data_IF_891221715853
#
_entry.id   IF_891221715853
#
_cell.length_a   1.000
_cell.length_b   1.000
_cell.length_c   1.000
_cell.angle_alpha   90.00
_cell.angle_beta   90.00
_cell.angle_gamma   90.00
#
_symmetry.space_group_name_H-M   'P 1'
#
loop_
_entity.id
_entity.type
_entity.pdbx_description
1 polymer ?
#
# COMPACT_ATOMS: atom_id res chain seq x y z
N UNK A 1 58.26 22.14 -2.79
CA UNK A 1 58.67 22.31 -1.26
C UNK A 1 57.81 24.18 -0.59
N UNK A 2 56.95 23.53 -0.39
CA UNK A 2 55.70 22.57 0.41
C UNK A 2 54.81 23.72 0.36
N UNK A 3 53.15 22.62 -0.08
CA UNK A 3 52.54 22.04 0.68
C UNK A 3 51.55 23.16 1.17
N UNK A 4 50.27 23.74 0.66
CA UNK A 4 49.36 23.06 0.92
C UNK A 4 48.50 23.01 1.92
N UNK A 5 47.90 24.34 2.37
CA UNK A 5 46.61 23.73 3.33
C UNK A 5 45.76 25.34 3.09
N UNK A 6 44.87 24.59 2.15
CA UNK A 6 43.28 25.63 1.48
C UNK A 6 42.24 24.26 1.94
N UNK A 7 41.68 24.30 3.40
CA UNK A 7 41.06 23.92 4.04
C UNK A 7 40.77 24.12 5.09
N UNK A 8 39.94 25.35 5.08
CA UNK A 8 39.03 25.81 6.38
C UNK A 8 38.14 26.47 5.99
N UNK A 9 37.41 26.18 4.77
CA UNK A 9 36.04 26.38 4.20
C UNK A 9 35.15 25.52 4.43
N UNK A 10 35.26 23.77 5.39
CA UNK A 10 34.38 23.26 5.54
C UNK A 10 32.86 23.44 5.77
N UNK A 11 32.09 23.26 5.76
CA UNK A 11 30.78 23.28 6.47
C UNK A 11 30.91 22.16 7.78
N UNK A 12 31.19 23.66 9.15
CA UNK A 12 30.92 22.55 9.96
C UNK A 12 29.30 22.45 10.42
N UNK A 13 28.82 21.07 10.82
CA UNK A 13 27.91 21.13 11.16
C UNK A 13 27.38 21.50 12.10
N UNK A 14 26.75 22.31 12.09
CA UNK A 14 25.84 23.51 13.06
C UNK A 14 25.76 22.20 14.58
N UNK A 15 26.68 22.37 15.70
CA UNK A 15 26.38 21.94 16.35
C UNK A 15 24.81 21.83 17.35
N UNK A 16 24.12 21.09 17.32
CA UNK A 16 22.66 20.51 17.42
C UNK A 16 22.08 21.42 18.93
N UNK A 17 22.65 22.70 19.02
CA UNK A 17 21.92 22.94 20.21
C UNK A 17 20.96 24.19 20.02
N UNK A 18 19.87 23.29 19.14
CA UNK A 18 18.41 23.69 19.02
C UNK A 18 17.73 22.45 18.32
N UNK A 19 18.09 21.04 18.73
CA UNK A 19 17.37 20.15 19.07
C UNK A 19 16.84 20.25 20.20
N UNK A 20 15.30 20.81 20.23
CA UNK A 20 15.04 20.24 21.37
C UNK A 20 14.76 18.44 21.89
N UNK A 21 15.80 17.97 22.61
CA UNK A 21 15.88 16.52 23.33
C UNK A 21 14.29 16.06 22.53
N UNK A 22 13.74 15.30 21.96
CA UNK A 22 12.95 14.65 22.14
C UNK A 22 12.16 14.34 23.35
N UNK A 23 11.55 15.07 24.15
CA UNK A 23 11.00 14.63 25.08
C UNK A 23 9.38 13.65 25.36
N UNK A 24 10.11 12.79 26.09
CA UNK A 24 8.73 11.70 25.68
C UNK A 24 7.60 12.76 26.27
N UNK A 25 6.11 12.83 25.63
CA UNK A 25 4.85 13.52 25.75
C UNK A 25 4.91 13.09 27.37
N UNK A 26 4.04 13.51 27.89
CA UNK A 26 3.31 13.70 29.21
C UNK A 26 1.93 12.73 28.70
N UNK A 27 1.72 11.96 29.58
CA UNK A 27 -0.10 11.34 29.60
C UNK A 27 -1.12 13.03 29.17
N UNK A 28 -0.78 14.05 29.63
CA UNK A 28 -1.84 14.64 29.20
C UNK A 28 -1.81 15.88 28.23
N UNK A 29 -0.66 15.42 27.37
CA UNK A 29 -0.39 15.81 25.69
C UNK A 29 -0.23 14.37 24.98
N UNK A 30 -0.75 13.36 25.04
CA UNK A 30 -1.49 12.13 25.02
C UNK A 30 -2.74 11.74 24.96
N UNK A 31 -3.31 11.50 23.62
CA UNK A 31 -4.66 10.90 23.93
C UNK A 31 -4.83 9.06 24.46
N UNK A 32 -3.28 8.80 24.16
CA UNK A 32 -2.74 7.04 25.02
C UNK A 32 -3.07 6.72 26.54
N UNK A 33 -4.22 6.54 27.61
CA UNK A 33 -4.07 6.58 29.02
C UNK A 33 -3.72 5.19 28.89
N UNK A 34 -2.19 5.09 29.30
CA UNK A 34 -1.77 4.00 29.78
C UNK A 34 -1.60 3.61 31.32
N UNK A 35 -2.83 4.54 32.23
CA UNK A 35 -3.24 4.61 33.61
C UNK A 35 -1.87 4.56 34.54
N UNK A 36 -0.87 5.18 34.11
CA UNK A 36 0.41 5.64 35.06
C UNK A 36 0.88 7.17 34.93
N UNK A 37 0.97 7.19 36.15
CA UNK A 37 1.41 8.83 36.65
C UNK A 37 2.84 9.32 35.98
N UNK A 38 3.66 8.44 35.47
CA UNK A 38 4.81 9.26 35.14
C UNK A 38 4.95 8.22 33.71
N UNK A 39 5.27 8.48 32.66
CA UNK A 39 5.37 7.92 31.66
C UNK A 39 6.76 7.04 31.35
N UNK A 40 7.14 8.03 32.88
CA UNK A 40 8.91 7.18 33.06
C UNK A 40 9.11 6.04 33.87
N UNK A 41 7.61 5.43 34.37
CA UNK A 41 7.47 4.33 35.15
C UNK A 41 7.10 3.12 34.20
N UNK A 42 6.97 3.23 32.80
CA UNK A 42 7.23 1.89 32.21
C UNK A 42 8.47 1.56 31.60
N UNK A 43 8.91 0.77 32.14
CA UNK A 43 10.12 0.05 31.39
C UNK A 43 10.00 -1.03 30.29
N UNK A 44 10.92 -0.60 28.89
CA UNK A 44 11.01 -1.44 28.02
C UNK A 44 11.56 -2.82 28.41
N UNK A 45 10.96 -4.25 28.27
CA UNK A 45 11.35 -5.00 28.78
C UNK A 45 11.77 -5.55 27.28
N UNK A 46 12.92 -5.40 26.50
CA UNK A 46 13.64 -6.50 25.77
C UNK A 46 13.21 -7.99 25.47
N UNK A 47 13.14 -8.68 24.32
CA UNK A 47 13.01 -9.73 24.42
C UNK A 47 14.08 -10.56 24.96
N UNK A 48 14.12 -11.96 25.92
CA UNK A 48 15.00 -12.45 26.33
C UNK A 48 15.65 -13.04 25.22
N UNK A 49 15.21 -13.40 24.25
CA UNK A 49 16.11 -13.72 23.06
C UNK A 49 15.88 -12.99 21.96
N UNK A 50 17.05 -12.94 21.03
CA UNK A 50 16.85 -12.36 19.50
C UNK A 50 15.81 -13.04 18.96
N UNK A 51 14.81 -11.65 18.02
CA UNK A 51 14.01 -12.27 17.08
C UNK A 51 14.59 -12.65 15.33
N UNK A 52 14.12 -13.83 14.95
CA UNK A 52 14.66 -13.90 13.76
C UNK A 52 15.73 -14.21 13.33
N UNK A 53 17.08 -14.29 14.02
CA UNK A 53 18.58 -14.55 14.40
C UNK A 53 18.80 -15.86 13.48
N UNK A 54 17.87 -17.12 13.33
CA UNK A 54 18.31 -18.03 13.38
C UNK A 54 17.29 -18.24 11.64
N UNK A 55 16.57 -17.15 10.82
CA UNK A 55 15.81 -17.07 10.05
C UNK A 55 17.10 -17.12 8.83
N UNK A 56 16.04 -17.82 7.62
CA UNK A 56 17.00 -17.28 6.47
C UNK A 56 17.58 -16.17 6.16
N UNK A 57 18.50 -16.20 5.22
CA UNK A 57 18.96 -14.65 5.03
C UNK A 57 19.87 -13.65 5.95
N UNK A 58 20.14 -14.60 6.70
CA UNK A 58 21.37 -14.02 7.89
C UNK A 58 22.57 -14.28 7.50
N UNK A 59 22.60 -14.84 6.24
CA UNK A 59 24.01 -15.73 5.77
C UNK A 59 24.18 -14.76 4.64
N UNK A 60 25.71 -14.19 3.67
CA UNK A 60 25.82 -13.91 3.28
C UNK A 60 25.31 -14.47 1.69
N UNK A 61 25.28 -16.01 1.89
CA UNK A 61 25.33 -17.11 0.99
C UNK A 61 23.64 -17.54 0.72
N UNK A 62 23.58 -17.09 1.68
CA UNK A 62 21.44 -17.22 2.06
C UNK A 62 21.14 -16.26 0.92
N UNK A 63 21.58 -14.52 1.04
CA UNK A 63 21.25 -14.06 0.57
C UNK A 63 21.45 -14.24 -1.52
N UNK A 64 22.56 -14.38 -1.49
CA UNK A 64 22.70 -14.83 -2.93
C UNK A 64 21.93 -15.71 -3.67
N UNK A 65 21.92 -16.91 -2.67
CA UNK A 65 20.71 -17.79 -3.19
C UNK A 65 19.51 -17.15 -3.25
N UNK A 66 18.77 -16.66 -2.48
CA UNK A 66 17.43 -16.48 -2.20
C UNK A 66 16.97 -17.43 -1.52
N UNK A 67 15.59 -16.86 -1.11
CA UNK A 67 14.44 -18.16 -0.70
C UNK A 67 13.65 -18.29 -1.87
N UNK A 68 13.16 -19.55 -1.86
CA UNK A 68 12.27 -19.92 -2.26
C UNK A 68 11.08 -20.07 -2.47
N UNK A 69 10.36 -20.08 -3.72
CA UNK A 69 9.24 -19.11 -3.28
C UNK A 69 8.06 -20.00 -2.28
N UNK A 70 8.41 -21.49 -2.82
CA UNK A 70 7.93 -22.59 -2.00
C UNK A 70 8.12 -22.40 -0.31
N UNK A 71 9.56 -22.01 -0.08
CA UNK A 71 9.98 -21.70 1.62
C UNK A 71 9.05 -20.72 1.78
N UNK A 72 8.68 -19.90 1.08
CA UNK A 72 7.98 -18.57 1.56
C UNK A 72 6.36 -18.59 2.07
N UNK A 73 5.74 -19.34 1.01
CA UNK A 73 4.59 -20.02 0.95
C UNK A 73 4.28 -20.92 2.12
N UNK A 74 5.44 -21.60 2.89
CA UNK A 74 4.84 -22.65 3.47
C UNK A 74 5.10 -22.25 5.54
N UNK A 75 5.72 -20.60 4.57
CA UNK A 75 5.61 -20.10 6.00
C UNK A 75 4.20 -18.81 6.39
N UNK A 76 3.64 -18.66 5.70
CA UNK A 76 2.22 -18.23 5.27
C UNK A 76 1.45 -18.58 6.27
N UNK A 77 0.82 -17.79 7.07
CA UNK A 77 -0.22 -17.83 7.86
C UNK A 77 -1.86 -17.53 7.28
N UNK A 78 -2.50 -18.44 6.97
CA UNK A 78 -3.63 -18.27 6.35
C UNK A 78 -4.55 -17.02 6.95
N UNK A 79 -5.07 -16.57 6.57
CA UNK A 79 -6.02 -15.20 6.75
C UNK A 79 -7.15 -15.53 7.57
N UNK A 80 -7.23 -14.53 8.57
CA UNK A 80 -7.97 -14.56 9.90
C UNK A 80 -9.29 -14.42 8.75
N UNK A 81 -10.48 -14.57 9.07
CA UNK A 81 -11.93 -14.38 8.54
C UNK A 81 -11.78 -12.80 9.26
N UNK A 82 -11.99 -11.76 8.85
CA UNK A 82 -12.39 -10.23 9.66
C UNK A 82 -13.69 -10.23 9.97
N UNK A 83 -14.46 -9.53 11.03
CA UNK A 83 -15.46 -9.40 10.68
C UNK A 83 -16.44 -10.08 9.55
N UNK A 84 -17.54 -10.53 9.68
CA UNK A 84 -18.43 -10.47 8.59
C UNK A 84 -18.91 -9.03 7.86
N UNK A 85 -17.93 -9.09 7.20
CA UNK A 85 -18.30 -7.02 5.94
C UNK A 85 -18.87 -7.57 4.58
N UNK A 86 -19.98 -6.66 4.67
CA UNK A 86 -20.79 -7.02 3.27
C UNK A 86 -19.74 -6.25 2.36
N UNK A 87 -19.28 -6.52 1.08
CA UNK A 87 -18.72 -6.23 0.20
C UNK A 87 -19.18 -4.98 0.15
N UNK A 88 -17.86 -3.95 -0.45
CA UNK A 88 -17.99 -2.41 -0.87
C UNK A 88 -18.20 -1.22 0.07
N UNK A 89 -17.93 -1.21 1.11
CA UNK A 89 -18.02 -0.26 2.54
C UNK A 89 -17.73 -0.75 3.80
N UNK A 90 -15.89 -0.96 3.20
CA UNK A 90 -15.79 -1.62 4.45
C UNK A 90 -15.91 -0.76 6.14
N UNK A 91 -17.03 -0.11 6.34
CA UNK A 91 -17.50 0.40 7.65
C UNK A 91 -18.30 -0.08 8.08
N UNK A 92 -18.28 -1.02 9.34
CA UNK A 92 -19.27 -1.95 10.07
C UNK A 92 -20.30 -1.17 10.27
N UNK A 93 -21.22 -1.05 10.37
CA UNK A 93 -22.71 -0.45 10.33
C UNK A 93 -22.64 1.48 9.38
N UNK A 94 -21.78 1.34 8.62
CA UNK A 94 -21.85 1.97 7.91
C UNK A 94 -22.96 1.80 6.46
N UNK A 95 -23.24 3.07 5.84
CA UNK A 95 -24.35 2.88 4.95
C UNK A 95 -23.51 2.54 3.29
N UNK A 96 -22.64 2.09 3.22
CA UNK A 96 -21.63 1.87 2.06
C UNK A 96 -21.25 2.91 1.42
N UNK A 97 -20.28 3.09 0.54
CA UNK A 97 -20.31 4.01 -0.28
C UNK A 97 -21.22 4.08 -1.09
N UNK A 98 -22.08 5.28 -1.47
CA UNK A 98 -22.80 5.51 -2.37
C UNK A 98 -22.38 5.19 -4.39
N UNK A 99 -22.87 4.26 -4.77
CA UNK A 99 -22.35 3.70 -6.57
C UNK A 99 -23.05 5.10 -7.10
N UNK A 100 -22.46 5.79 -7.53
CA UNK A 100 -23.64 6.91 -8.67
C UNK A 100 -23.73 5.89 -9.79
N UNK A 101 -24.65 6.67 -10.89
CA UNK A 101 -24.79 5.90 -11.98
C UNK A 101 -23.95 6.09 -12.91
N UNK A 102 -22.86 6.50 -12.57
CA UNK A 102 -21.25 6.27 -13.29
C UNK A 102 -20.42 4.98 -13.39
N UNK A 103 -20.80 4.16 -12.48
CA UNK A 103 -20.65 2.40 -11.98
C UNK A 103 -21.15 1.56 -12.70
N UNK A 104 -20.40 0.58 -13.85
CA UNK A 104 -21.29 -0.43 -14.23
C UNK A 104 -20.68 -1.27 -13.59
N UNK A 105 -22.06 -2.25 -13.62
CA UNK A 105 -21.52 -4.25 -13.25
C UNK A 105 -21.36 -5.19 -14.00
N UNK A 106 -21.50 -4.35 -15.58
CA UNK A 106 -21.78 -5.50 -16.73
C UNK A 106 -20.21 -5.42 -17.11
N UNK A 107 -19.17 -6.19 -17.04
CA UNK A 107 -17.62 -6.19 -17.95
C UNK A 107 -18.29 -5.74 -19.13
N UNK A 108 -17.03 -4.61 -19.66
CA UNK A 108 -17.05 -4.26 -21.35
C UNK A 108 -16.61 -5.69 -22.10
N UNK A 109 -17.72 -5.54 -23.32
CA UNK A 109 -16.15 -6.62 -23.88
C UNK A 109 -15.71 -6.19 -25.10
N UNK A 110 -15.54 -6.93 -25.99
CA UNK A 110 -14.29 -6.20 -27.40
C UNK A 110 -15.29 -5.16 -28.36
N UNK A 111 -14.64 -4.24 -28.29
CA UNK A 111 -14.93 -2.92 -28.77
C UNK A 111 -14.58 -2.67 -30.00
N UNK A 112 -15.68 -2.66 -31.06
CA UNK A 112 -15.31 -2.52 -32.44
C UNK A 112 -15.87 -1.57 -33.14
N UNK A 113 -15.37 -0.97 -34.26
CA UNK A 113 -15.89 0.24 -34.51
C UNK A 113 -16.15 -0.69 -36.39
N UNK A 114 -17.43 0.02 -37.29
CA UNK A 114 -17.67 0.26 -38.39
C UNK A 114 -16.76 1.74 -38.99
N UNK A 115 -15.34 1.69 -39.64
CA UNK A 115 -14.78 3.20 -39.75
C UNK A 115 -15.59 3.63 -41.06
N UNK A 116 -16.54 4.81 -40.73
CA UNK A 116 -17.42 5.55 -41.92
C UNK A 116 -16.47 6.28 -41.42
N UNK A 117 -16.18 7.07 -43.14
CA UNK A 117 -15.31 7.99 -43.33
C UNK A 117 -15.97 9.40 -42.53
N UNK A 118 -17.48 9.43 -43.00
CA UNK A 118 -17.64 10.37 -42.50
C UNK A 118 -18.83 10.86 -40.80
N UNK A 119 -18.45 10.23 -40.41
CA UNK A 119 -18.72 10.10 -38.95
C UNK A 119 -16.74 10.16 -38.18
N UNK A 120 -16.77 11.70 -37.43
CA UNK A 120 -15.87 12.10 -37.16
C UNK A 120 -15.38 11.87 -35.86
N UNK A 121 -16.58 11.45 -35.02
CA UNK A 121 -16.17 10.53 -33.26
C UNK A 121 -14.93 9.56 -33.57
N UNK A 122 -13.95 9.91 -33.46
CA UNK A 122 -12.85 9.19 -33.15
C UNK A 122 -12.85 8.28 -32.45
N UNK A 123 -13.61 8.61 -31.19
CA UNK A 123 -13.52 7.27 -29.60
C UNK A 123 -14.88 6.42 -29.49
N UNK A 124 -15.55 6.66 -30.65
CA UNK A 124 -17.05 6.22 -29.90
C UNK A 124 -16.65 4.45 -30.97
N UNK A 125 -17.18 3.58 -30.64
CA UNK A 125 -17.43 1.96 -30.15
C UNK A 125 -17.88 1.13 -30.06
N UNK A 126 -18.53 -0.34 -30.86
CA UNK A 126 -19.58 -0.87 -29.99
C UNK A 126 -19.55 -2.17 -29.51
N UNK A 127 -20.08 -2.13 -28.48
CA UNK A 127 -19.57 -3.72 -27.90
C UNK A 127 -19.78 -5.00 -28.10
N UNK A 128 -19.44 -5.72 -29.04
CA UNK A 128 -19.51 -7.22 -29.72
C UNK A 128 -19.25 -8.21 -28.53
N UNK A 129 -19.45 -7.88 -27.16
CA UNK A 129 -19.08 -9.45 -26.57
C UNK A 129 -18.24 -9.52 -25.99
N UNK A 130 -17.40 -10.54 -25.32
CA UNK A 130 -16.51 -11.11 -24.29
C UNK A 130 -16.52 -12.06 -25.56
N UNK A 131 -14.80 -12.73 -25.75
CA UNK A 131 -14.18 -13.82 -26.86
C UNK A 131 -14.12 -15.36 -26.07
N UNK A 132 -14.21 -14.98 -24.83
CA UNK A 132 -13.98 -16.20 -23.79
C UNK A 132 -12.39 -16.67 -23.66
N UNK A 133 -11.19 -15.85 -24.02
CA UNK A 133 -10.42 -15.84 -23.67
C UNK A 133 -10.06 -15.51 -22.30
N UNK A 134 -9.32 -15.62 -21.88
CA UNK A 134 -8.42 -14.69 -20.80
C UNK A 134 -8.21 -13.12 -20.97
N UNK A 135 -8.64 -12.58 -20.26
CA UNK A 135 -8.98 -11.43 -20.56
C UNK A 135 -7.72 -10.57 -19.78
N UNK A 136 -7.21 -9.37 -20.41
CA UNK A 136 -5.90 -8.85 -20.09
C UNK A 136 -6.23 -8.00 -18.77
N UNK A 137 -5.89 -7.82 -17.24
CA UNK A 137 -6.22 -6.49 -16.49
C UNK A 137 -6.93 -5.35 -17.31
N UNK A 138 -6.38 -4.85 -18.43
CA UNK A 138 -6.93 -3.74 -18.42
C UNK A 138 -8.53 -3.79 -19.47
N UNK A 139 -8.82 -4.99 -19.59
CA UNK A 139 -10.10 -5.26 -20.42
C UNK A 139 -10.91 -5.78 -19.16
N UNK A 140 -10.30 -6.07 -17.79
CA UNK A 140 -10.97 -6.84 -17.02
C UNK A 140 -11.29 -5.85 -16.37
N UNK A 141 -11.12 -4.56 -16.32
CA UNK A 141 -11.36 -3.14 -15.69
C UNK A 141 -12.29 -2.61 -16.21
N UNK A 142 -13.03 -2.61 -17.84
CA UNK A 142 -13.51 -1.67 -18.23
C UNK A 142 -15.33 -2.62 -17.95
N UNK A 143 -16.11 -1.43 -17.09
CA UNK A 143 -17.23 -1.72 -17.38
C UNK A 143 -18.59 -0.88 -17.97
N UNK A 144 -19.30 -1.15 -18.55
CA UNK A 144 -20.25 -0.83 -18.92
C UNK A 144 -21.57 -0.10 -18.30
N UNK A 145 -21.50 1.64 -18.22
CA UNK A 145 -22.65 2.14 -17.98
C UNK A 145 -24.14 2.48 -18.58
N UNK A 146 -24.72 1.65 -17.90
CA UNK A 146 -26.48 1.98 -18.31
C UNK A 146 -26.89 2.88 -19.16
N UNK A 147 -27.30 3.37 -20.35
CA UNK A 147 -28.10 4.72 -20.58
C UNK A 147 -29.23 4.88 -19.02
N UNK A 148 -29.44 6.27 -18.87
CA UNK A 148 -30.39 6.67 -18.07
C UNK A 148 -31.71 6.43 -18.56
N UNK A 149 -32.47 5.45 -18.29
CA UNK A 149 -33.76 5.10 -18.77
C UNK A 149 -34.67 6.74 -18.84
N UNK A 150 -35.26 6.72 -19.18
CA UNK A 150 -36.30 7.88 -19.74
C UNK A 150 -37.41 8.17 -18.85
#
# INVERSE_FOLDING_TARGET
MDGADRGDDVYQPQQPEASDPVEQLDAADTLDNRQLTDVLDEGYSPPERPWAVEDRGTTGSEQLSGETLEGRLARELPETAGPPGDDDGDLSDGDGEPRDAEVGDVRAGRLTRELDLNEPDSMAGEDVGIDGAAASAEEAAMHVIPDAQP
#
